data_IF_347246677168
#
_entry.id   IF_347246677168
#
_cell.length_a   1.000
_cell.length_b   1.000
_cell.length_c   1.000
_cell.angle_alpha   90.00
_cell.angle_beta   90.00
_cell.angle_gamma   90.00
#
_symmetry.space_group_name_H-M   'P 1'
#
loop_
_entity.id
_entity.type
_entity.pdbx_description
1 polymer ?
#
# COMPACT_ATOMS: atom_id res chain seq x y z
N UNK A 1 -2.82 28.01 -19.19
CA UNK A 1 -1.73 27.79 -17.87
C UNK A 1 -2.70 27.04 -16.70
N UNK A 2 -1.43 25.52 -17.32
CA UNK A 2 -1.57 24.78 -15.82
C UNK A 2 -0.88 24.94 -15.11
N UNK A 3 -2.13 25.20 -14.18
CA UNK A 3 -1.45 25.06 -12.74
C UNK A 3 -1.47 24.48 -12.24
N UNK A 4 -0.24 23.49 -12.34
CA UNK A 4 0.11 22.02 -11.74
C UNK A 4 -0.78 21.96 -10.69
N UNK A 5 -1.48 20.87 -10.65
CA UNK A 5 -1.53 20.21 -9.16
C UNK A 5 -0.20 19.33 -9.45
N UNK A 6 0.81 19.34 -10.23
CA UNK A 6 1.79 18.63 -10.36
C UNK A 6 3.12 19.36 -9.44
N UNK A 7 2.78 20.38 -8.36
CA UNK A 7 3.96 20.96 -7.69
C UNK A 7 3.55 19.74 -6.94
N UNK A 8 5.72 18.75 -6.82
CA UNK A 8 5.72 18.19 -6.22
C UNK A 8 6.28 18.12 -5.00
N UNK A 9 5.51 18.91 -4.19
CA UNK A 9 5.70 18.67 -2.91
C UNK A 9 4.88 18.04 -1.92
N UNK A 10 5.44 17.32 -0.82
CA UNK A 10 4.70 16.46 0.29
C UNK A 10 3.21 17.34 0.53
N UNK A 11 3.39 18.54 0.55
CA UNK A 11 2.30 19.70 1.21
C UNK A 11 1.50 19.63 0.97
N UNK A 12 2.08 19.68 -0.89
CA UNK A 12 0.56 19.91 -2.18
C UNK A 12 -0.38 18.61 -1.51
N UNK A 13 0.30 17.53 -1.61
CA UNK A 13 -0.61 16.43 -1.38
C UNK A 13 -1.22 16.33 -0.36
N UNK A 14 -1.07 16.40 0.65
CA UNK A 14 -1.56 16.42 2.04
C UNK A 14 -2.91 17.73 2.21
N UNK A 15 -2.31 18.74 1.34
CA UNK A 15 -3.88 20.26 2.04
C UNK A 15 -4.69 19.00 0.51
N UNK A 16 -4.31 19.06 -0.82
CA UNK A 16 -5.19 18.66 -1.46
C UNK A 16 -6.57 17.55 -1.18
N UNK A 17 -5.64 16.23 -0.36
CA UNK A 17 -6.68 15.17 0.09
C UNK A 17 -7.20 15.57 1.39
N UNK A 18 -6.76 16.65 2.23
CA UNK A 18 -7.74 17.31 3.34
C UNK A 18 -8.52 17.79 2.67
N UNK A 19 -8.40 18.59 1.79
CA UNK A 19 -9.75 20.01 1.69
C UNK A 19 -10.54 19.02 1.20
N UNK A 20 -10.26 17.88 -0.16
CA UNK A 20 -11.56 17.37 -0.78
C UNK A 20 -12.31 16.09 -0.01
N UNK A 21 -11.34 15.51 1.30
CA UNK A 21 -12.18 13.90 2.00
C UNK A 21 -12.78 15.21 3.30
N UNK A 22 -12.52 16.74 3.07
CA UNK A 22 -13.17 17.08 4.62
C UNK A 22 -14.54 18.16 4.35
N UNK A 23 -14.90 18.20 2.89
CA UNK A 23 -16.23 18.84 2.45
C UNK A 23 -15.85 19.93 1.59
N UNK A 24 -14.50 20.54 1.06
CA UNK A 24 -13.94 21.36 0.31
C UNK A 24 -13.68 21.06 -1.13
N UNK A 25 -13.46 22.01 -1.48
CA UNK A 25 -13.26 21.99 -3.68
C UNK A 25 -11.58 22.17 -3.64
N UNK A 26 -10.87 21.89 -4.48
CA UNK A 26 -9.79 22.64 -5.49
C UNK A 26 -10.24 22.95 -7.15
N UNK A 27 -10.08 24.35 -6.79
CA UNK A 27 -10.30 25.08 -8.33
C UNK A 27 -8.89 25.40 -8.85
N UNK A 28 -9.14 25.52 -10.27
CA UNK A 28 -7.97 26.51 -11.41
C UNK A 28 -8.62 27.58 -12.00
N UNK A 29 -8.50 28.33 -11.19
CA UNK A 29 -8.96 29.57 -11.61
C UNK A 29 -8.61 30.26 -13.25
N UNK A 30 -8.90 29.96 -14.17
CA UNK A 30 -8.13 30.41 -15.37
C UNK A 30 -7.69 31.66 -15.93
N UNK A 31 -8.88 32.93 -15.08
CA UNK A 31 -8.54 34.04 -15.27
C UNK A 31 -7.46 34.91 -14.38
N UNK A 32 -7.28 34.43 -13.06
CA UNK A 32 -6.07 34.28 -12.64
C UNK A 32 -4.67 34.03 -12.80
N UNK A 33 -3.95 34.63 -12.78
CA UNK A 33 -2.59 34.13 -13.67
C UNK A 33 -1.13 34.86 -12.79
N UNK A 34 -0.68 34.27 -12.55
CA UNK A 34 0.45 34.04 -11.33
C UNK A 34 1.93 33.50 -12.26
N UNK A 35 2.65 33.79 -12.56
CA UNK A 35 4.04 33.42 -13.02
C UNK A 35 4.27 32.68 -12.11
N UNK A 36 5.40 31.50 -12.01
CA UNK A 36 5.79 30.78 -11.48
C UNK A 36 7.83 30.27 -11.95
N UNK A 37 8.98 30.50 -11.30
CA UNK A 37 10.31 30.04 -12.07
C UNK A 37 10.34 28.68 -11.61
N UNK A 38 10.01 27.67 -12.42
CA UNK A 38 10.05 26.69 -12.55
C UNK A 38 11.95 25.77 -12.49
N UNK A 39 12.21 25.63 -10.94
CA UNK A 39 13.37 24.61 -10.82
C UNK A 39 13.83 23.13 -10.96
N UNK A 40 14.80 23.12 -11.48
CA UNK A 40 15.12 21.60 -11.07
C UNK A 40 15.49 20.94 -10.48
N UNK A 41 16.06 22.03 -9.51
CA UNK A 41 16.79 21.63 -7.64
C UNK A 41 16.72 22.45 -7.00
N UNK A 42 15.87 22.05 -5.58
CA UNK A 42 16.24 22.78 -4.34
C UNK A 42 17.46 23.34 -4.41
N UNK A 43 17.50 25.00 -4.49
CA UNK A 43 18.72 26.05 -3.52
C UNK A 43 19.14 26.07 -2.73
N UNK A 44 18.07 25.13 -1.33
CA UNK A 44 18.59 25.02 0.15
C UNK A 44 18.67 23.82 0.40
N UNK A 45 19.57 23.83 1.20
CA UNK A 45 20.05 22.03 1.92
C UNK A 45 19.39 21.70 3.40
N UNK A 46 18.77 20.64 3.13
CA UNK A 46 17.79 19.75 3.78
C UNK A 46 18.63 19.34 4.56
N UNK A 47 18.26 19.49 6.32
CA UNK A 47 19.06 18.69 7.21
C UNK A 47 18.85 17.16 7.25
N UNK A 48 17.83 16.54 6.63
CA UNK A 48 18.40 14.99 6.82
C UNK A 48 18.18 14.28 5.01
N UNK A 49 18.71 15.39 4.44
CA UNK A 49 18.26 15.73 2.71
C UNK A 49 17.64 15.68 2.26
N UNK A 50 17.42 16.38 1.04
CA UNK A 50 15.90 15.44 0.14
C UNK A 50 15.44 15.24 0.06
N UNK A 51 15.90 13.96 -0.39
CA UNK A 51 15.19 12.65 -0.07
C UNK A 51 14.37 12.10 0.83
N UNK A 52 15.52 12.29 1.64
CA UNK A 52 14.77 11.55 3.00
C UNK A 52 13.57 12.55 3.59
N UNK A 53 13.58 13.81 3.63
CA UNK A 53 12.55 14.73 3.90
C UNK A 53 11.76 14.45 2.82
N UNK A 54 11.35 14.37 1.67
CA UNK A 54 10.08 13.95 0.95
C UNK A 54 9.78 12.79 1.53
N UNK A 55 10.37 11.78 1.74
CA UNK A 55 10.07 10.36 2.43
C UNK A 55 9.15 10.63 3.59
N UNK A 56 9.82 11.35 4.30
CA UNK A 56 9.17 11.42 5.73
C UNK A 56 7.42 12.19 5.47
N UNK A 57 7.79 13.62 4.74
CA UNK A 57 6.74 14.02 4.76
C UNK A 57 5.31 13.58 3.66
N UNK A 58 5.96 12.24 2.82
CA UNK A 58 5.01 11.91 1.85
C UNK A 58 4.39 10.85 2.97
N UNK A 59 5.24 10.10 3.89
CA UNK A 59 4.67 8.86 4.63
C UNK A 59 3.53 9.87 5.72
N UNK A 60 4.31 10.92 6.56
CA UNK A 60 3.03 11.46 6.97
C UNK A 60 1.36 11.62 6.03
N UNK A 61 1.87 12.04 5.09
CA UNK A 61 0.25 11.78 4.36
C UNK A 61 -0.13 10.92 3.93
N UNK A 62 0.26 9.90 3.48
CA UNK A 62 -0.08 8.56 3.33
C UNK A 62 -0.69 7.78 4.35
N UNK A 63 -0.32 8.18 5.73
CA UNK A 63 -0.67 7.29 6.82
C UNK A 63 -1.77 8.16 7.34
N UNK A 64 -1.80 9.66 7.41
CA UNK A 64 -3.02 10.14 7.66
C UNK A 64 -4.24 9.89 6.94
N UNK A 65 -4.15 9.82 5.73
CA UNK A 65 -5.23 10.23 4.23
C UNK A 65 -5.39 9.19 3.40
N UNK A 66 -4.39 8.50 3.41
CA UNK A 66 -4.72 7.32 2.11
C UNK A 66 -5.75 5.65 2.51
N UNK A 67 -5.06 6.01 3.98
CA UNK A 67 -6.04 4.69 4.35
C UNK A 67 -5.48 3.24 4.06
N UNK A 68 -6.06 2.13 3.40
CA UNK A 68 -5.56 0.96 3.20
C UNK A 68 -4.32 1.33 1.99
N UNK A 69 -5.04 2.08 1.09
CA UNK A 69 -4.31 2.61 -0.33
C UNK A 69 -2.75 2.90 0.28
N UNK A 70 -1.99 3.23 1.30
CA UNK A 70 -1.06 3.69 1.79
C UNK A 70 -0.43 2.57 1.31
N UNK A 71 -0.34 1.06 1.02
CA UNK A 71 -0.10 0.07 0.36
C UNK A 71 0.78 0.07 -0.73
N UNK A 72 0.00 0.65 -1.65
CA UNK A 72 0.61 0.96 -3.21
C UNK A 72 1.57 2.02 -2.96
N UNK A 73 1.24 2.99 -2.40
CA UNK A 73 2.46 4.03 -2.31
C UNK A 73 4.16 3.27 -1.72
N UNK A 74 3.16 2.52 -0.94
CA UNK A 74 4.76 1.73 -0.44
C UNK A 74 5.67 0.53 -1.37
N UNK A 75 4.40 -0.06 -2.08
CA UNK A 75 4.81 -0.99 -3.25
C UNK A 75 5.48 -0.08 -4.22
N UNK A 76 5.18 0.97 -4.38
CA UNK A 76 6.10 1.85 -5.54
C UNK A 76 7.47 2.60 -5.11
N UNK A 77 7.55 2.78 -3.59
CA UNK A 77 8.45 3.37 -3.27
C UNK A 77 8.71 2.33 -2.09
N UNK A 78 9.28 1.63 -2.40
CA UNK A 78 10.09 0.28 -1.04
C UNK A 78 10.97 1.05 -0.10
N UNK A 79 11.91 2.00 -0.74
CA UNK A 79 13.05 2.84 0.28
C UNK A 79 12.01 3.89 1.41
N UNK A 80 10.63 3.96 1.47
CA UNK A 80 10.30 4.43 2.47
C UNK A 80 9.43 3.87 3.53
N UNK A 81 9.77 2.11 3.46
CA UNK A 81 9.29 1.22 4.52
C UNK A 81 10.34 1.29 5.44
N UNK A 82 9.95 0.93 6.86
CA UNK A 82 10.99 1.61 7.95
C UNK A 82 11.33 2.71 8.45
N UNK A 83 11.34 3.78 7.65
CA UNK A 83 11.69 5.01 7.54
C UNK A 83 11.08 5.74 9.11
N UNK A 84 11.31 6.63 9.89
CA UNK A 84 10.64 7.67 10.97
C UNK A 84 9.71 8.43 9.99
N UNK A 85 8.61 8.49 10.29
CA UNK A 85 8.00 9.82 10.27
C UNK A 85 7.47 10.72 11.23
N UNK A 86 7.39 10.18 12.41
CA UNK A 86 7.21 10.78 13.60
C UNK A 86 5.92 10.83 13.77
N UNK A 87 5.21 11.76 14.98
CA UNK A 87 4.00 11.57 15.22
C UNK A 87 3.36 12.07 14.53
N UNK A 88 1.88 11.47 14.55
CA UNK A 88 0.97 12.07 13.58
C UNK A 88 -0.29 11.81 14.44
N UNK A 89 -0.48 11.73 15.37
CA UNK A 89 -1.50 11.58 16.51
C UNK A 89 -2.45 12.76 16.30
N UNK A 90 -2.32 14.11 16.27
CA UNK A 90 -3.15 15.17 15.63
C UNK A 90 -3.53 15.20 14.78
N UNK A 91 -3.03 14.89 14.08
CA UNK A 91 -3.81 15.09 12.46
C UNK A 91 -4.67 13.96 12.31
N UNK A 92 -4.16 12.46 12.98
CA UNK A 92 -5.23 11.43 12.61
C UNK A 92 -6.94 12.34 13.17
N UNK A 93 -6.70 12.91 14.53
CA UNK A 93 -7.67 13.40 16.01
C UNK A 93 -8.17 14.20 14.65
N UNK A 94 -7.47 15.35 14.31
CA UNK A 94 -8.68 16.09 13.09
C UNK A 94 -8.83 15.96 12.26
N UNK A 95 -8.39 14.80 11.50
CA UNK A 95 -9.41 14.04 10.43
C UNK A 95 -10.47 12.90 11.18
N UNK A 96 -10.74 12.67 12.20
CA UNK A 96 -12.10 12.58 13.59
C UNK A 96 -13.01 13.37 13.17
N UNK A 97 -12.38 14.48 13.40
CA UNK A 97 -12.90 15.86 14.35
C UNK A 97 -14.18 16.20 12.88
N UNK A 98 -13.26 16.42 12.13
CA UNK A 98 -14.30 17.44 10.95
C UNK A 98 -14.48 16.04 10.06
N UNK A 99 -15.05 15.40 10.77
CA UNK A 99 -15.75 13.95 9.82
C UNK A 99 -15.48 13.73 8.27
N UNK A 100 -13.95 13.93 7.97
CA UNK A 100 -13.67 13.43 6.57
C UNK A 100 -13.97 11.94 5.89
N UNK A 101 -14.09 12.30 4.93
CA UNK A 101 -14.45 10.89 3.97
C UNK A 101 -13.17 10.01 4.17
N UNK A 102 -13.60 8.80 3.42
CA UNK A 102 -12.48 7.54 3.01
C UNK A 102 -11.87 8.30 1.75
N UNK A 103 -10.28 7.36 1.37
CA UNK A 103 -9.81 8.17 0.50
C UNK A 103 -10.13 6.77 -0.59
N UNK A 104 -10.93 5.64 -0.39
CA UNK A 104 -12.09 5.27 -1.53
C UNK A 104 -12.83 6.42 -2.12
N UNK A 105 -13.34 7.10 -1.23
CA UNK A 105 -14.26 8.14 -1.67
C UNK A 105 -13.91 9.11 -2.61
N UNK A 106 -12.95 9.62 -1.86
CA UNK A 106 -11.97 10.62 -3.13
C UNK A 106 -11.78 9.97 -4.50
N UNK A 107 -11.08 8.41 -4.41
CA UNK A 107 -10.91 8.16 -5.71
C UNK A 107 -12.09 8.05 -6.66
N UNK A 108 -13.30 7.36 -5.96
CA UNK A 108 -14.55 7.39 -6.76
C UNK A 108 -15.34 8.35 -7.24
N UNK A 109 -15.24 9.38 -6.33
CA UNK A 109 -15.75 11.29 -7.05
C UNK A 109 -14.65 12.08 -6.71
N UNK A 110 -13.43 11.98 -6.86
CA UNK A 110 -12.48 13.30 -6.75
C UNK A 110 -11.44 12.74 -8.10
N UNK A 111 -10.67 11.93 -8.08
CA UNK A 111 -10.01 11.23 -8.90
C UNK A 111 -10.33 9.83 -9.56
N UNK A 112 -11.30 9.75 -10.65
CA UNK A 112 -11.83 8.27 -10.70
C UNK A 112 -10.70 7.63 -11.81
N UNK A 113 -10.42 8.61 -12.54
CA UNK A 113 -9.02 8.28 -13.88
C UNK A 113 -7.59 7.66 -13.18
N UNK A 114 -7.44 7.38 -11.84
CA UNK A 114 -7.10 7.01 -11.29
C UNK A 114 -7.45 5.53 -10.89
N UNK A 115 -6.51 4.71 -12.01
CA UNK A 115 -6.53 3.42 -12.04
C UNK A 115 -5.73 2.72 -10.74
N UNK A 116 -6.44 2.36 -10.05
CA UNK A 116 -6.14 1.35 -8.43
C UNK A 116 -5.16 0.18 -9.55
N UNK A 117 -4.16 -0.13 -9.21
CA UNK A 117 -3.25 -0.85 -10.09
C UNK A 117 -4.36 -1.98 -9.37
N UNK A 118 -4.73 -3.27 -10.30
CA UNK A 118 -5.42 -4.56 -10.77
C UNK A 118 -4.43 -5.59 -10.09
N UNK A 119 -4.40 -6.35 -9.53
CA UNK A 119 -3.41 -7.80 -9.14
C UNK A 119 -3.31 -8.38 -10.84
N UNK A 120 -3.72 -8.13 -11.37
CA UNK A 120 -3.83 -9.35 -12.54
C UNK A 120 -2.26 -9.01 -13.14
N UNK A 121 -1.01 -7.77 -12.93
CA UNK A 121 -0.38 -7.89 -13.19
C UNK A 121 0.94 -8.18 -12.08
N UNK A 122 0.23 -9.10 -11.23
CA UNK A 122 1.14 -9.25 -9.67
C UNK A 122 1.57 -10.47 -10.16
N UNK A 123 2.73 -10.38 -9.87
CA UNK A 123 3.92 -12.00 -10.10
C UNK A 123 3.27 -13.00 -9.35
N UNK A 124 2.78 -14.33 -10.11
CA UNK A 124 2.47 -15.36 -9.88
C UNK A 124 3.89 -16.02 -9.25
N UNK A 125 3.85 -17.16 -8.15
CA UNK A 125 5.12 -17.38 -8.20
C UNK A 125 4.83 -18.95 -6.94
N UNK A 126 6.06 -19.47 -6.11
CA UNK A 126 5.78 -20.45 -5.30
C UNK A 126 6.76 -19.60 -3.93
N UNK A 127 5.86 -19.89 -3.22
CA UNK A 127 6.58 -19.76 -1.70
C UNK A 127 7.48 -21.07 -1.34
N UNK A 128 8.33 -21.08 -1.15
CA UNK A 128 9.82 -21.63 -0.79
C UNK A 128 10.50 -21.54 0.19
N UNK A 129 10.31 -23.08 0.62
CA UNK A 129 10.84 -23.23 2.30
C UNK A 129 11.83 -24.49 2.45
N UNK A 130 13.44 -24.12 1.43
CA UNK A 130 14.25 -25.17 1.51
C UNK A 130 13.66 -26.07 0.64
N UNK A 131 13.42 -27.40 0.63
CA UNK A 131 12.63 -28.30 -0.41
C UNK A 131 11.11 -27.95 -0.57
N UNK A 132 10.53 -27.65 0.25
CA UNK A 132 9.33 -27.89 0.18
C UNK A 132 8.63 -26.53 0.17
N UNK A 133 7.21 -26.47 -0.38
CA UNK A 133 6.61 -25.21 -0.98
C UNK A 133 5.34 -25.16 -0.11
N UNK A 134 5.09 -24.08 -0.12
CA UNK A 134 3.45 -23.83 0.57
C UNK A 134 2.33 -24.14 -0.43
N UNK A 135 1.80 -25.18 0.31
CA UNK A 135 0.28 -25.54 -0.59
C UNK A 135 -0.86 -25.44 0.38
N UNK A 136 -2.03 -24.96 -0.60
CA UNK A 136 -3.43 -25.54 0.50
C UNK A 136 -3.74 -26.37 -0.45
N UNK A 137 -4.45 -27.21 0.61
CA UNK A 137 -5.55 -28.39 0.69
C UNK A 137 -6.78 -28.21 1.09
N UNK A 138 -7.44 -28.38 0.46
CA UNK A 138 -8.82 -28.44 0.50
C UNK A 138 -9.64 -29.84 0.91
N UNK A 139 -9.56 -30.26 2.58
CA UNK A 139 -10.18 -31.19 3.40
C UNK A 139 -11.68 -31.03 2.80
N UNK A 140 -12.14 -32.38 2.72
CA UNK A 140 -13.46 -32.76 2.66
C UNK A 140 -13.96 -32.46 4.01
N UNK A 141 -15.20 -31.78 4.50
CA UNK A 141 -16.54 -30.83 5.48
C UNK A 141 -15.12 -29.87 5.74
N UNK A 142 -14.27 -29.11 4.97
CA UNK A 142 -13.93 -27.82 5.55
C UNK A 142 -14.31 -26.65 4.64
N UNK A 143 -14.93 -26.10 4.98
CA UNK A 143 -14.89 -24.68 3.84
C UNK A 143 -14.15 -24.30 3.43
N UNK A 144 -12.83 -23.88 4.37
CA UNK A 144 -11.49 -23.17 3.87
C UNK A 144 -10.49 -23.86 3.60
N UNK A 145 -9.94 -23.62 2.54
CA UNK A 145 -8.54 -24.50 2.61
C UNK A 145 -7.47 -24.93 3.54
N UNK A 146 -7.06 -25.69 4.26
CA UNK A 146 -5.76 -25.58 5.23
C UNK A 146 -4.87 -25.34 4.59
N UNK A 147 -3.70 -24.82 5.02
CA UNK A 147 -2.67 -24.48 4.85
C UNK A 147 -1.14 -25.47 5.37
N UNK A 148 -0.18 -25.77 4.46
CA UNK A 148 0.92 -27.17 4.58
C UNK A 148 1.85 -26.79 4.08
N UNK A 149 2.76 -27.80 4.22
CA UNK A 149 4.35 -27.34 3.67
C UNK A 149 4.48 -29.35 2.92
N UNK A 150 4.48 -29.39 1.96
CA UNK A 150 4.66 -30.03 1.13
C UNK A 150 5.90 -30.10 0.03
N UNK A 151 6.44 -31.28 -0.60
CA UNK A 151 7.20 -31.21 -1.53
C UNK A 151 7.15 -30.01 -2.88
N UNK A 152 8.04 -29.57 -3.23
CA UNK A 152 7.40 -28.37 -4.45
C UNK A 152 7.60 -28.93 -5.64
N UNK A 153 6.12 -29.05 -5.93
CA UNK A 153 5.14 -30.03 -7.15
C UNK A 153 5.41 -29.09 -8.62
N UNK A 154 6.21 -29.06 -9.57
CA UNK A 154 5.93 -28.76 -10.54
C UNK A 154 7.71 -27.80 -11.10
N UNK A 155 7.46 -27.39 -12.19
CA UNK A 155 9.14 -26.69 -12.51
C UNK A 155 9.12 -25.57 -12.61
N UNK A 156 10.08 -24.98 -12.31
CA UNK A 156 10.47 -22.88 -12.29
C UNK A 156 9.45 -22.63 -13.04
N UNK A 157 9.20 -23.04 -14.49
CA UNK A 157 8.14 -22.17 -15.14
C UNK A 157 6.54 -21.97 -15.06
N UNK A 158 6.46 -23.64 -14.43
CA UNK A 158 4.87 -24.05 -14.34
C UNK A 158 4.83 -24.54 -12.98
N UNK A 159 4.20 -23.76 -12.44
CA UNK A 159 3.61 -24.35 -10.66
C UNK A 159 2.37 -25.23 -10.43
N UNK A 160 2.08 -25.81 -9.41
CA UNK A 160 1.22 -26.62 -9.48
C UNK A 160 0.22 -25.74 -8.87
N UNK A 161 -1.32 -25.34 -9.39
CA UNK A 161 -2.22 -24.58 -8.80
C UNK A 161 -2.32 -24.46 -7.60
N UNK A 162 -2.39 -25.51 -6.76
CA UNK A 162 -2.32 -25.76 -5.48
C UNK A 162 -0.99 -24.75 -4.54
N UNK A 163 0.11 -24.69 -5.22
CA UNK A 163 1.67 -24.22 -4.90
C UNK A 163 1.39 -22.79 -5.39
N UNK A 164 0.92 -22.40 -6.15
CA UNK A 164 1.05 -21.31 -6.56
C UNK A 164 -0.07 -19.65 -5.95
N UNK A 165 1.20 -19.25 -6.04
CA UNK A 165 0.47 -18.22 -4.79
C UNK A 165 0.67 -16.62 -5.56
N UNK A 166 -0.16 -15.50 -5.51
CA UNK A 166 0.22 -14.33 -6.32
C UNK A 166 0.81 -13.09 -5.08
N UNK A 167 1.82 -13.02 -5.06
CA UNK A 167 2.05 -11.31 -4.30
C UNK A 167 1.67 -10.08 -4.25
N UNK A 168 -0.14 -9.66 -4.04
CA UNK A 168 -0.61 -8.06 -4.49
C UNK A 168 0.00 -7.23 -4.65
N UNK A 169 0.01 -5.96 -4.84
CA UNK A 169 0.30 -4.75 -4.65
C UNK A 169 -0.02 -4.07 -3.57
N UNK A 170 -1.26 -4.78 -2.83
CA UNK A 170 -1.82 -4.30 -1.29
C UNK A 170 -0.77 -5.11 -0.65
N UNK A 171 0.11 -5.73 -0.51
CA UNK A 171 1.14 -6.72 -0.10
C UNK A 171 0.62 -7.97 0.31
N UNK A 172 -0.41 -8.30 -0.18
CA UNK A 172 -1.12 -9.49 0.37
C UNK A 172 -0.72 -10.83 -0.14
N UNK A 173 -0.21 -12.07 0.30
CA UNK A 173 -0.18 -13.72 -0.44
C UNK A 173 -1.55 -13.49 -0.81
N UNK A 174 -2.08 -13.91 -1.91
CA UNK A 174 -3.43 -14.34 -2.54
C UNK A 174 -3.61 -15.56 -3.28
N UNK A 175 -4.67 -16.28 -3.04
CA UNK A 175 -4.45 -17.56 -3.86
C UNK A 175 -6.63 -17.53 -3.97
N UNK A 176 -6.41 -17.56 -5.64
CA UNK A 176 -7.70 -17.20 -6.07
C UNK A 176 -8.55 -15.95 -5.04
N UNK A 177 -9.71 -16.39 -4.49
CA UNK A 177 -10.17 -15.40 -3.86
C UNK A 177 -9.98 -15.26 -2.01
N UNK A 178 -8.96 -16.35 -1.54
CA UNK A 178 -8.32 -16.21 -0.35
C UNK A 178 -6.93 -15.89 -0.01
N UNK A 179 -6.92 -14.69 0.85
CA UNK A 179 -5.41 -14.15 1.20
C UNK A 179 -5.20 -15.47 2.85
N UNK A 180 -3.55 -15.28 2.54
CA UNK A 180 -2.97 -15.35 4.22
C UNK A 180 -3.20 -14.70 5.04
N UNK A 181 -3.78 -15.01 6.30
CA UNK A 181 -4.85 -14.65 7.18
C UNK A 181 -3.92 -14.76 8.69
N UNK A 182 -3.19 -14.07 9.43
CA UNK A 182 -3.30 -14.43 11.21
C UNK A 182 -4.54 -14.48 12.18
N UNK A 183 -4.42 -15.97 12.45
CA UNK A 183 -5.75 -15.91 13.54
C UNK A 183 -5.53 -14.92 14.24
N UNK A 184 -3.92 -14.69 15.18
CA UNK A 184 -4.28 -13.64 15.68
C UNK A 184 -3.28 -13.53 16.09
N UNK A 185 -2.83 -12.04 16.40
CA UNK A 185 -1.30 -11.09 16.59
C UNK A 185 -0.53 -11.47 17.26
N UNK A 186 -0.70 -12.62 17.88
CA UNK A 186 0.51 -13.30 19.56
C UNK A 186 1.01 -14.26 18.61
N UNK A 187 2.04 -14.10 19.53
CA UNK A 187 3.37 -15.18 18.89
C UNK A 187 3.24 -16.49 18.62
N UNK A 188 3.48 -17.60 17.75
CA UNK A 188 2.50 -18.89 17.51
C UNK A 188 1.29 -19.29 16.85
N UNK A 189 0.77 -17.51 16.48
CA UNK A 189 -1.10 -18.01 16.07
C UNK A 189 -0.53 -19.08 14.57
N UNK A 190 -1.52 -19.86 14.24
CA UNK A 190 -1.61 -20.08 13.09
C UNK A 190 -2.08 -19.47 11.82
N UNK A 191 -1.09 -19.15 10.36
CA UNK A 191 -1.61 -19.03 9.60
C UNK A 191 -2.78 -19.69 9.02
N UNK A 192 -3.61 -19.16 8.12
CA UNK A 192 -4.73 -19.73 7.34
C UNK A 192 -5.69 -18.76 6.21
N UNK A 193 -6.16 -19.09 5.81
CA UNK A 193 -6.56 -18.82 4.24
C UNK A 193 -8.06 -17.87 4.38
N UNK A 194 -8.33 -16.73 4.63
CA UNK A 194 -9.27 -16.04 4.64
C UNK A 194 -10.00 -15.38 3.19
N UNK A 195 -11.32 -14.69 3.57
CA UNK A 195 -11.31 -13.89 2.20
C UNK A 195 -10.42 -12.87 2.48
N UNK A 196 -10.06 -12.18 1.32
CA UNK A 196 -8.89 -10.98 0.80
C UNK A 196 -9.96 -10.03 1.11
N UNK A 197 -8.90 -8.87 2.11
CA UNK A 197 -9.54 -7.77 2.50
C UNK A 197 -8.61 -7.09 2.81
N UNK A 198 -8.49 -5.63 1.50
CA UNK A 198 -7.62 -5.01 1.75
C UNK A 198 -6.63 -4.31 2.72
N UNK A 199 -8.35 -3.47 4.08
CA UNK A 199 -7.52 -3.26 5.19
C UNK A 199 -7.76 -4.34 6.57
N UNK A 200 -7.63 -5.35 6.48
CA UNK A 200 -6.94 -6.30 6.99
C UNK A 200 -5.86 -6.24 7.02
N UNK A 201 -5.47 -5.53 8.43
CA UNK A 201 -4.11 -5.32 8.93
C UNK A 201 -3.24 -7.07 9.14
N UNK A 202 -4.18 -7.98 9.95
CA UNK A 202 -3.47 -9.48 9.61
C UNK A 202 -3.07 -10.28 8.21
N UNK A 203 -3.64 -9.63 6.91
CA UNK A 203 -3.49 -9.33 5.84
C UNK A 203 -2.25 -9.25 4.94
N UNK A 204 -1.09 -8.42 5.69
CA UNK A 204 -1.00 -7.63 5.26
C UNK A 204 0.77 -8.33 5.74
N UNK A 205 1.72 -8.83 4.45
CA UNK A 205 2.81 -9.68 4.75
C UNK A 205 4.11 -8.62 3.96
N UNK A 206 4.95 -8.28 4.35
CA UNK A 206 5.68 -7.59 4.36
C UNK A 206 7.81 -8.51 3.63
N UNK A 207 7.49 -8.75 2.50
CA UNK A 207 9.34 -9.33 2.08
C UNK A 207 10.43 -8.64 2.76
N UNK A 208 10.88 -9.22 3.51
CA UNK A 208 12.29 -8.47 4.19
C UNK A 208 13.16 -9.36 3.06
N UNK A 209 14.07 -8.26 2.59
CA UNK A 209 15.07 -8.70 1.68
C UNK A 209 16.04 -9.83 3.09
N UNK A 210 16.51 -10.52 2.36
CA UNK A 210 17.94 -11.19 3.27
C UNK A 210 19.07 -10.36 3.85
N UNK A 211 18.72 -10.41 5.55
CA UNK A 211 19.68 -9.40 6.07
C UNK A 211 21.15 -10.75 5.41
N UNK A 212 22.06 -9.34 4.59
CA UNK A 212 23.27 -10.14 4.42
C UNK A 212 24.20 -10.05 5.79
N UNK A 213 23.93 -11.18 6.70
CA UNK A 213 24.85 -10.84 7.27
C UNK A 213 26.69 -11.62 7.57
#
# INVERSE_FOLDING_TARGET
>A
CVLCVCVCVCVCVCISFRVWMCGGSLEIIPCSRVGHVFRKKHPYIFPEGNANTYIKNTRRTAEVWMDEFRLFYYSARPAARGKSYGDIHGREELRKILKCKSFKWYLDNVYPELKVPDDSDSKSGVVRQRQNCLESRKLEGQDLPSLTLAPCIGTRSVPALNQEWIYTHGQQIRQQQHCLSLSTTFPASQVMLMPCNIGDGKQVIAQRAPVLT
#
